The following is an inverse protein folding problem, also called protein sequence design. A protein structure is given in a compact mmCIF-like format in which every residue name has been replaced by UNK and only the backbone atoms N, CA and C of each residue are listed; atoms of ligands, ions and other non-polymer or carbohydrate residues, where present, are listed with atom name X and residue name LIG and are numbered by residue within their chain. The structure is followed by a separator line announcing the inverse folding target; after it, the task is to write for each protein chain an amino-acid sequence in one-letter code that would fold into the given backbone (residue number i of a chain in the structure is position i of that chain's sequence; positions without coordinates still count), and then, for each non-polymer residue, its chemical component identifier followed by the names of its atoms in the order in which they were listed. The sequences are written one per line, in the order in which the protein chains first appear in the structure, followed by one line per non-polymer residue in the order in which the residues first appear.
data_IF_530092715777
#
_entry.id   IF_530092715777
#
_cell.length_a   1.000
_cell.length_b   1.000
_cell.length_c   1.000
_cell.angle_alpha   90.00
_cell.angle_beta   90.00
_cell.angle_gamma   90.00
#
_symmetry.space_group_name_H-M   'P 1'
#
loop_
_entity.id
_entity.type
_entity.pdbx_description
1 polymer ?
#
# COMPACT_ATOMS: atom_id res chain seq x y z
N UNK A 1 -10.11 12.80 22.12
CA UNK A 1 -10.21 11.75 21.18
C UNK A 1 -9.13 11.81 20.30
N UNK A 2 -7.96 10.84 20.30
CA UNK A 2 -7.03 10.91 18.70
C UNK A 2 -7.64 10.11 17.38
N UNK A 3 -7.15 10.91 16.76
CA UNK A 3 -7.68 10.57 15.10
C UNK A 3 -6.46 10.66 14.90
N UNK A 4 -6.57 9.00 15.25
CA UNK A 4 -6.02 8.25 13.97
C UNK A 4 -6.31 7.71 12.70
N UNK A 5 -5.72 7.56 11.43
CA UNK A 5 -5.99 6.92 10.42
C UNK A 5 -4.73 6.16 9.58
N UNK A 6 -4.77 4.78 9.73
CA UNK A 6 -4.19 4.10 9.02
C UNK A 6 -4.39 3.56 7.61
N UNK A 7 -3.59 3.94 6.79
CA UNK A 7 -4.04 3.68 5.10
C UNK A 7 -2.94 2.62 4.86
N UNK A 8 -3.60 1.73 3.99
CA UNK A 8 -2.53 0.77 3.34
C UNK A 8 -2.15 1.75 1.90
N UNK A 9 -1.17 1.33 1.48
CA UNK A 9 -0.67 1.88 -0.13
C UNK A 9 -1.41 1.19 -1.28
N UNK A 10 -1.13 -0.21 -1.62
CA UNK A 10 -0.97 -0.84 -2.71
C UNK A 10 -2.42 -1.01 -3.16
N UNK A 11 -3.22 -0.60 -4.28
CA UNK A 11 -4.81 -0.67 -4.62
C UNK A 11 -5.61 -0.41 -3.41
N UNK A 12 -4.78 0.74 -2.71
CA UNK A 12 -5.62 2.09 -2.00
C UNK A 12 -4.89 3.26 -2.07
N UNK A 13 -3.68 3.82 -1.78
CA UNK A 13 -3.71 5.16 -2.47
C UNK A 13 -2.77 5.42 -3.76
N UNK A 14 -2.32 4.10 -3.92
CA UNK A 14 -2.17 3.79 -5.46
C UNK A 14 -2.55 2.76 -6.22
N UNK A 15 -3.00 2.88 -7.54
CA UNK A 15 -2.79 2.01 -8.54
C UNK A 15 -1.79 1.07 -8.78
N UNK A 16 -1.91 -0.20 -7.92
CA UNK A 16 -0.44 -1.05 -7.81
C UNK A 16 -0.88 -2.07 -9.10
N UNK A 17 -1.63 -2.46 -9.13
CA UNK A 17 -2.48 -3.28 -10.76
C UNK A 17 -1.67 -2.78 -11.39
N UNK A 18 -2.19 -1.27 -11.88
CA UNK A 18 -2.33 -1.44 -13.09
C UNK A 18 -0.78 -0.97 -13.34
N UNK A 19 0.05 -0.14 -12.40
CA UNK A 19 1.22 -0.40 -12.36
C UNK A 19 2.10 -1.20 -12.52
N UNK A 20 1.76 -2.13 -11.79
CA UNK A 20 2.42 -3.81 -12.33
C UNK A 20 2.37 -3.98 -13.58
N UNK A 21 1.47 -4.19 -14.47
CA UNK A 21 1.37 -4.36 -15.78
C UNK A 21 2.34 -3.43 -16.62
N UNK A 22 2.59 -2.14 -16.41
CA UNK A 22 2.99 -1.29 -16.93
C UNK A 22 4.51 -1.61 -16.87
N UNK A 23 4.91 -1.53 -15.22
CA UNK A 23 6.08 -1.77 -14.70
C UNK A 23 6.90 -3.31 -15.84
N UNK A 24 5.79 -4.47 -15.43
CA UNK A 24 6.54 -5.37 -16.24
C UNK A 24 6.56 -5.47 -17.69
N UNK A 25 6.19 -4.67 -18.48
CA UNK A 25 6.11 -4.21 -20.08
C UNK A 25 7.24 -3.52 -20.35
N UNK A 26 7.62 -2.56 -19.08
CA UNK A 26 8.78 -1.80 -19.47
C UNK A 26 9.83 -2.22 -19.47
N UNK A 27 10.18 -3.52 -18.10
CA UNK A 27 11.05 -4.12 -17.44
C UNK A 27 11.75 -5.02 -18.54
N UNK A 28 10.74 -5.65 -19.37
CA UNK A 28 10.87 -6.65 -20.55
C UNK A 28 11.62 -5.82 -21.56
N UNK A 29 10.90 -4.57 -22.13
CA UNK A 29 11.56 -3.58 -23.01
C UNK A 29 12.93 -3.61 -23.23
N UNK A 30 13.27 -3.15 -21.86
CA UNK A 30 14.18 -2.34 -21.22
C UNK A 30 15.50 -3.12 -21.48
N UNK A 31 15.36 -4.50 -20.88
CA UNK A 31 16.35 -5.67 -21.02
C UNK A 31 16.36 -6.60 -22.02
N UNK A 32 15.49 -6.40 -23.07
CA UNK A 32 15.17 -6.94 -24.60
C UNK A 32 14.60 -8.37 -24.24
N UNK A 33 14.02 -8.84 -23.20
CA UNK A 33 13.41 -10.14 -23.14
C UNK A 33 12.15 -10.27 -23.83
N UNK A 34 12.19 -11.61 -24.23
CA UNK A 34 10.48 -12.35 -25.12
C UNK A 34 9.63 -12.46 -23.97
N UNK A 35 8.73 -12.77 -24.75
CA UNK A 35 7.28 -12.68 -24.68
C UNK A 35 7.16 -13.57 -23.50
N UNK A 36 7.91 -14.61 -23.38
CA UNK A 36 7.50 -16.03 -22.07
C UNK A 36 8.43 -15.24 -21.13
N UNK A 37 9.03 -14.81 -21.36
CA UNK A 37 9.80 -13.95 -20.06
C UNK A 37 8.51 -12.81 -19.46
N UNK A 38 8.18 -11.94 -20.31
CA UNK A 38 6.94 -11.04 -19.87
C UNK A 38 5.97 -12.18 -19.48
N UNK A 39 5.33 -12.96 -19.96
CA UNK A 39 3.97 -14.28 -19.01
C UNK A 39 4.38 -14.49 -17.76
N UNK A 40 5.63 -15.12 -17.57
CA UNK A 40 6.71 -15.56 -16.58
C UNK A 40 6.04 -14.84 -15.48
N UNK A 41 6.54 -13.44 -15.45
CA UNK A 41 6.61 -12.04 -14.45
C UNK A 41 5.53 -11.74 -14.37
N UNK A 42 4.51 -11.85 -15.28
CA UNK A 42 2.81 -11.34 -14.77
C UNK A 42 2.26 -12.45 -14.17
N UNK A 43 2.72 -13.53 -14.08
CA UNK A 43 2.38 -15.13 -13.34
C UNK A 43 3.04 -14.77 -12.30
N UNK A 44 4.00 -15.43 -12.02
CA UNK A 44 4.87 -15.54 -10.94
C UNK A 44 4.67 -14.71 -9.85
N UNK A 45 4.38 -13.28 -10.11
CA UNK A 45 5.02 -12.28 -9.71
C UNK A 45 3.47 -11.20 -9.24
N UNK A 46 2.29 -11.52 -9.87
CA UNK A 46 1.18 -10.58 -9.99
C UNK A 46 0.51 -10.10 -8.60
N UNK A 47 0.45 -11.07 -7.68
CA UNK A 47 0.42 -10.36 -6.38
C UNK A 47 1.27 -10.21 -5.29
N UNK A 48 2.68 -10.67 -5.75
CA UNK A 48 4.02 -9.91 -4.55
C UNK A 48 5.52 -10.26 -5.38
N UNK A 49 6.24 -9.37 -5.95
CA UNK A 49 7.62 -9.59 -5.93
C UNK A 49 8.58 -9.61 -4.85
N UNK A 50 9.24 -10.27 -4.73
CA UNK A 50 10.37 -11.17 -3.70
C UNK A 50 11.60 -11.29 -4.78
N UNK A 51 12.55 -10.42 -4.46
CA UNK A 51 14.16 -10.41 -4.52
C UNK A 51 14.45 -12.38 -4.99
N UNK A 52 13.45 -13.30 -3.97
CA UNK A 52 13.72 -14.73 -4.87
C UNK A 52 13.29 -14.80 -6.28
N UNK A 53 12.49 -14.67 -6.53
CA UNK A 53 11.78 -14.11 -7.60
C UNK A 53 12.30 -14.36 -9.18
N UNK A 54 13.36 -12.93 -8.49
CA UNK A 54 14.43 -12.92 -9.70
C UNK A 54 15.75 -13.82 -9.74
N UNK A 55 15.84 -14.73 -8.71
CA UNK A 55 16.79 -15.92 -8.37
C UNK A 55 16.17 -16.49 -9.51
N UNK A 56 14.89 -17.16 -9.71
CA UNK A 56 13.91 -18.14 -10.18
C UNK A 56 14.04 -17.56 -11.24
N UNK A 57 13.76 -16.35 -11.86
CA UNK A 57 13.63 -15.65 -13.52
C UNK A 57 15.02 -16.65 -13.81
N UNK A 58 16.22 -15.89 -13.05
CA UNK A 58 17.42 -16.33 -13.62
C UNK A 58 17.85 -17.64 -14.00
N UNK A 59 17.32 -18.37 -12.96
CA UNK A 59 17.42 -19.99 -13.14
C UNK A 59 17.01 -20.38 -14.24
N UNK A 60 15.15 -20.49 -14.62
CA UNK A 60 14.42 -20.10 -15.79
C UNK A 60 14.96 -19.96 -16.82
N UNK A 61 15.65 -18.77 -17.11
CA UNK A 61 15.65 -18.30 -18.41
C UNK A 61 17.27 -18.28 -18.49
N UNK A 62 17.87 -18.78 -17.62
CA UNK A 62 19.49 -18.84 -18.11
C UNK A 62 19.96 -17.01 -18.05
N UNK A 63 19.50 -16.15 -17.58
CA UNK A 63 19.60 -14.95 -17.60
C UNK A 63 21.52 -14.83 -16.60
N UNK A 64 22.06 -14.15 -17.27
CA UNK A 64 23.27 -13.53 -16.94
C UNK A 64 23.16 -12.28 -15.59
N UNK A 65 22.52 -11.19 -16.06
CA UNK A 65 22.23 -10.16 -15.14
C UNK A 65 21.79 -10.40 -13.77
N UNK A 66 22.96 -10.10 -12.76
CA UNK A 66 22.74 -10.11 -11.36
C UNK A 66 21.27 -10.18 -11.14
N UNK A 67 21.04 -11.05 -9.34
CA UNK A 67 19.83 -10.77 -8.74
C UNK A 67 19.42 -9.64 -8.32
N UNK A 68 20.16 -8.78 -7.67
CA UNK A 68 20.08 -7.24 -7.41
C UNK A 68 20.01 -6.47 -8.38
N UNK A 69 20.67 -6.66 -9.30
CA UNK A 69 20.12 -5.56 -10.51
C UNK A 69 18.78 -5.71 -11.03
N UNK A 70 18.40 -6.85 -11.53
CA UNK A 70 16.92 -7.29 -11.68
C UNK A 70 16.27 -6.63 -10.89
N UNK A 71 16.39 -6.46 -9.59
CA UNK A 71 15.21 -6.24 -8.54
C UNK A 71 15.18 -4.73 -8.27
N UNK A 72 16.32 -4.33 -8.75
CA UNK A 72 16.65 -2.53 -8.48
C UNK A 72 15.82 -1.63 -9.50
N UNK A 73 16.27 -2.60 -10.77
CA UNK A 73 15.47 -1.83 -12.08
C UNK A 73 13.82 -2.30 -11.83
N UNK A 74 13.28 -3.28 -11.26
CA UNK A 74 11.76 -3.24 -11.19
C UNK A 74 11.31 -2.72 -9.73
N UNK A 75 12.04 -2.19 -8.78
CA UNK A 75 11.82 -1.26 -7.91
C UNK A 75 11.41 0.18 -8.62
N UNK A 76 12.65 0.59 -9.26
CA UNK A 76 12.56 1.41 -9.66
C UNK A 76 11.05 1.61 -11.23
N UNK A 77 11.05 1.02 -11.66
CA UNK A 77 10.52 0.87 -12.85
C UNK A 77 9.00 0.45 -11.98
N UNK A 78 8.48 0.02 -10.64
CA UNK A 78 7.53 -0.22 -9.59
C UNK A 78 6.61 1.28 -9.56
N UNK A 79 8.18 1.92 -9.61
CA UNK A 79 8.04 3.18 -8.28
C UNK A 79 7.69 4.46 -9.72
N UNK A 80 7.75 3.99 -10.80
CA UNK A 80 7.55 5.09 -11.68
C UNK A 80 6.39 4.63 -12.39
N UNK A 81 5.96 3.96 -12.59
CA UNK A 81 4.66 2.87 -13.18
C UNK A 81 3.24 3.42 -12.27
N UNK A 82 3.38 3.32 -10.73
CA UNK A 82 2.65 3.39 -9.54
C UNK A 82 1.97 5.02 -9.66
N UNK A 83 0.81 5.41 -9.65
CA UNK A 83 0.04 6.59 -9.33
C UNK A 83 -0.66 7.07 -8.66
N UNK A 84 -0.72 8.13 -7.54
CA UNK A 84 -1.74 8.39 -6.78
C UNK A 84 -2.50 9.94 -7.41
N UNK A 85 -3.96 9.21 -7.38
CA UNK A 85 -4.85 10.76 -7.73
C UNK A 85 -4.23 11.97 -7.21
N UNK A 86 -4.41 13.33 -8.11
CA UNK A 86 -4.12 14.06 -7.39
C UNK A 86 -5.10 14.66 -6.09
N UNK A 87 -5.99 14.13 -5.58
CA UNK A 87 -7.61 14.07 -4.94
C UNK A 87 -7.09 13.20 -4.14
N UNK A 88 -6.82 12.26 -3.85
CA UNK A 88 -5.91 11.26 -2.66
C UNK A 88 -5.20 12.65 -2.22
N UNK A 89 -4.10 12.88 -2.67
CA UNK A 89 -2.89 13.73 -1.72
C UNK A 89 -3.44 15.16 -1.76
N UNK A 90 -4.19 15.76 -2.32
CA UNK A 90 -4.80 16.87 -1.29
C UNK A 90 -5.58 16.51 -0.30
N UNK A 91 -6.75 15.45 -0.21
CA UNK A 91 -7.36 14.72 1.09
C UNK A 91 -6.61 14.45 2.07
N UNK A 92 -5.05 13.76 1.78
CA UNK A 92 -4.46 13.21 2.94
C UNK A 92 -3.91 14.54 3.49
N UNK A 93 -3.74 15.59 3.02
CA UNK A 93 -3.28 17.22 3.58
C UNK A 93 -4.27 17.68 4.34
N UNK A 94 -5.53 17.80 3.80
CA UNK A 94 -6.59 18.04 4.37
C UNK A 94 -7.17 17.45 5.57
N UNK A 95 -7.05 16.30 5.93
CA UNK A 95 -7.14 15.22 7.17
C UNK A 95 -6.01 15.44 8.06
N UNK A 96 -4.50 15.99 7.37
CA UNK A 96 -3.59 16.29 8.69
C UNK A 96 -4.31 18.13 9.41
N UNK A 97 -4.56 18.58 8.32
CA UNK A 97 -5.12 19.82 8.65
C UNK A 97 -6.05 20.15 9.68
N UNK A 98 -6.97 18.87 9.47
CA UNK A 98 -8.08 18.62 10.53
C UNK A 98 -7.74 17.94 11.35
N UNK A 99 -6.32 18.12 12.00
CA UNK A 99 -6.12 16.91 13.21
C UNK A 99 -5.74 15.97 13.15
N UNK A 100 -5.80 15.08 11.79
CA UNK A 100 -5.89 13.49 12.05
C UNK A 100 -4.36 13.28 11.96
N UNK A 101 -3.77 12.30 12.19
CA UNK A 101 -2.55 11.83 12.57
C UNK A 101 -2.70 10.64 11.15
N UNK A 102 -1.37 10.55 10.47
CA UNK A 102 -1.79 9.64 9.13
C UNK A 102 -0.54 8.99 9.40
N UNK A 103 -0.85 7.26 9.27
CA UNK A 103 -0.03 6.24 9.12
C UNK A 103 0.15 5.99 7.64
N UNK A 104 0.86 5.47 6.93
CA UNK A 104 0.60 4.22 6.05
C UNK A 104 1.42 2.85 6.41
N UNK A 105 0.20 1.94 6.10
CA UNK A 105 0.81 0.51 6.95
C UNK A 105 1.01 -0.48 5.57
N UNK A 106 1.51 -0.83 5.24
CA UNK A 106 1.88 -1.43 4.07
C UNK A 106 2.30 -2.74 4.32
N UNK A 107 2.21 -3.62 3.72
CA UNK A 107 2.92 -5.76 3.51
C UNK A 107 3.80 -4.85 2.25
N UNK A 108 5.20 -5.08 2.19
CA UNK A 108 5.89 -5.07 1.47
C UNK A 108 7.19 -5.25 1.52
N UNK A 109 8.45 -5.39 0.74
CA UNK A 109 9.98 -4.57 0.72
C UNK A 109 9.98 -3.44 0.86
N UNK A 110 10.91 -3.24 1.97
CA UNK A 110 10.85 -1.50 2.52
C UNK A 110 11.65 -0.38 1.53
N UNK A 111 12.63 -1.51 -0.20
CA UNK A 111 13.07 -0.81 -0.72
C UNK A 111 11.99 0.19 -1.78
N UNK A 112 10.76 -1.03 -2.43
CA UNK A 112 10.01 -1.02 -3.11
C UNK A 112 8.63 0.30 -2.74
N UNK A 113 8.33 -0.36 -1.47
CA UNK A 113 7.41 0.73 -0.92
C UNK A 113 7.92 1.88 -0.37
N UNK A 114 8.86 2.29 0.27
CA UNK A 114 10.07 3.81 -0.01
C UNK A 114 9.73 4.57 -1.46
N UNK A 115 10.45 3.93 -1.94
CA UNK A 115 10.55 4.23 -3.92
C UNK A 115 8.98 4.48 -4.00
N UNK A 116 8.04 4.24 -4.33
CA UNK A 116 6.49 4.03 -4.16
C UNK A 116 6.10 5.00 -3.55
N UNK A 117 6.31 5.44 -2.36
CA UNK A 117 6.23 6.70 -1.11
C UNK A 117 6.79 7.97 -2.12
N UNK A 118 7.86 7.88 -2.39
CA UNK A 118 8.83 8.77 -2.40
C UNK A 118 8.49 9.38 -4.01
N UNK A 119 8.26 8.54 -4.84
CA UNK A 119 8.15 8.60 -6.16
C UNK A 119 6.49 9.85 -6.33
N UNK A 120 5.21 9.47 -5.06
CA UNK A 120 4.38 9.60 -5.56
C UNK A 120 3.69 10.89 -4.01
N UNK A 121 5.37 10.95 -3.47
CA UNK A 121 5.09 12.15 -2.28
C UNK A 121 4.22 12.40 -1.40
N UNK A 122 3.16 10.74 -1.27
CA UNK A 122 2.74 10.50 -0.33
C UNK A 122 3.61 10.40 1.26
N UNK A 123 4.72 10.39 1.00
CA UNK A 123 5.48 9.93 1.94
C UNK A 123 6.03 11.62 2.99
N UNK A 124 5.26 12.47 1.94
CA UNK A 124 5.69 14.05 2.54
C UNK A 124 3.95 14.68 3.27
N UNK A 125 2.89 13.29 2.80
CA UNK A 125 1.61 13.56 3.34
C UNK A 125 0.98 13.30 4.57
N UNK A 126 1.92 12.40 5.25
CA UNK A 126 1.57 11.05 6.09
C UNK A 126 2.74 11.68 7.42
N UNK A 127 2.16 11.12 8.17
CA UNK A 127 3.16 11.88 9.36
C UNK A 127 4.14 10.30 10.12
N UNK A 128 3.67 9.05 9.42
CA UNK A 128 4.55 7.68 9.74
C UNK A 128 4.14 7.13 8.57
N UNK A 129 5.24 6.05 8.37
CA UNK A 129 5.15 5.15 6.86
C UNK A 129 5.76 3.71 8.19
N UNK A 130 4.61 2.59 8.23
CA UNK A 130 5.18 1.11 8.76
C UNK A 130 4.99 0.48 7.96
N UNK A 131 6.67 -0.11 7.30
CA UNK A 131 6.61 -1.12 6.18
C UNK A 131 7.14 -2.59 6.40
N UNK A 132 5.92 -3.46 6.69
CA UNK A 132 6.09 -5.10 7.11
C UNK A 132 7.47 -5.37 7.20
N UNK A 133 8.46 -5.30 6.11
CA UNK A 133 9.77 -6.06 6.15
C UNK A 133 10.54 -5.20 7.29
N UNK A 134 10.87 -3.92 7.31
CA UNK A 134 11.54 -3.15 8.27
C UNK A 134 11.38 -2.88 9.43
N UNK A 135 9.86 -3.83 9.91
CA UNK A 135 9.26 -3.70 11.57
C UNK A 135 9.43 -5.21 11.41
N UNK A 136 9.60 -6.38 10.76
CA UNK A 136 9.28 -7.42 10.87
C UNK A 136 7.67 -8.11 11.36
N UNK A 137 7.04 -7.17 11.02
CA UNK A 137 5.66 -7.81 11.58
C UNK A 137 4.30 -7.18 9.80
N UNK A 138 3.74 -8.44 10.13
CA UNK A 138 2.58 -7.92 8.81
C UNK A 138 1.06 -7.79 8.77
N UNK A 139 0.43 -7.21 8.23
CA UNK A 139 -0.84 -7.21 7.91
C UNK A 139 -1.25 -8.51 7.74
N UNK A 140 -2.54 -9.29 8.33
CA UNK A 140 -3.68 -9.10 9.37
C UNK A 140 -2.70 -9.28 11.01
N UNK A 141 -1.86 -9.29 11.42
CA UNK A 141 -0.79 -9.50 12.63
C UNK A 141 -1.16 -7.84 13.53
N UNK A 142 -1.63 -8.29 14.51
CA UNK A 142 -2.36 -6.44 15.10
C UNK A 142 -0.70 -5.73 15.73
N UNK A 143 0.28 -6.41 15.89
CA UNK A 143 1.14 -5.46 15.52
C UNK A 143 1.92 -5.13 15.19
N UNK A 144 1.12 -4.80 13.61
CA UNK A 144 2.00 -3.83 12.75
C UNK A 144 1.01 -2.42 13.16
N UNK A 145 0.01 -2.95 13.10
CA UNK A 145 -0.93 -1.54 13.77
C UNK A 145 -0.48 -0.86 15.06
N UNK A 146 -0.35 -1.76 16.21
CA UNK A 146 0.47 -1.16 17.35
C UNK A 146 1.72 -0.54 16.83
N UNK A 147 2.49 -0.92 15.69
CA UNK A 147 3.81 -0.51 15.65
C UNK A 147 3.76 1.19 15.04
N UNK A 148 2.34 0.91 14.03
CA UNK A 148 2.26 2.43 12.93
C UNK A 148 1.54 3.06 14.51
N UNK A 149 0.83 2.81 15.37
CA UNK A 149 0.77 4.36 16.43
C UNK A 149 1.47 4.54 17.11
N UNK A 150 2.76 3.22 17.57
CA UNK A 150 4.00 4.25 18.36
C UNK A 150 4.57 5.04 17.18
N UNK A 151 4.76 4.99 15.87
CA UNK A 151 5.15 5.48 15.11
C UNK A 151 4.92 6.74 15.46
N UNK A 152 3.49 7.11 15.31
CA UNK A 152 3.01 8.31 15.19
C UNK A 152 2.65 9.11 16.69
N UNK A 153 3.55 8.14 17.44
CA UNK A 153 3.19 8.77 18.94
C UNK A 153 2.14 8.69 19.65
N UNK A 154 1.22 7.76 19.29
CA UNK A 154 -0.25 7.43 19.91
C UNK A 154 -0.25 6.52 21.20
N UNK A 155 -1.29 7.00 22.19
CA UNK A 155 -1.11 6.11 23.07
C UNK A 155 -1.88 4.70 23.09
N UNK A 156 -2.23 4.28 21.57
CA UNK A 156 -2.68 3.28 21.45
C UNK A 156 -3.43 3.31 19.78
N UNK A 157 -4.48 2.35 20.03
CA UNK A 157 -5.10 2.31 18.63
C UNK A 157 -6.78 3.05 18.70
N UNK A 158 -7.16 3.16 19.75
CA UNK A 158 -8.43 3.36 20.33
C UNK A 158 -9.03 5.14 19.21
N UNK A 159 -9.94 4.84 18.78
CA UNK A 159 -10.62 5.76 17.52
C UNK A 159 -10.01 5.62 16.47
N UNK A 160 -9.16 4.54 15.96
CA UNK A 160 -8.45 4.73 14.86
C UNK A 160 -9.05 4.18 13.83
N UNK A 161 -8.84 4.72 12.64
CA UNK A 161 -9.17 3.69 11.29
C UNK A 161 -8.67 3.48 10.67
N UNK A 162 -8.80 2.02 10.24
CA UNK A 162 -7.90 1.33 9.19
C UNK A 162 -8.37 1.18 7.48
N UNK A 163 -8.12 2.10 6.23
CA UNK A 163 -8.69 2.19 5.11
C UNK A 163 -7.90 0.90 4.26
N UNK A 164 -8.04 0.43 3.44
CA UNK A 164 -7.49 -0.63 3.28
C UNK A 164 -9.01 -1.74 1.63
N UNK A 165 -7.83 -2.29 0.97
CA UNK A 165 -8.43 -3.35 0.02
C UNK A 165 -9.10 -4.16 0.08
N UNK A 166 -7.71 -4.78 1.36
CA UNK A 166 -7.74 -6.24 1.65
C UNK A 166 -8.43 -6.53 2.26
N UNK A 167 -9.73 -7.37 2.37
CA UNK A 167 -10.78 -8.15 3.32
C UNK A 167 -10.01 -8.76 4.07
N UNK A 168 -9.12 -9.39 3.92
CA UNK A 168 -8.03 -10.07 5.31
C UNK A 168 -7.12 -9.23 5.79
N UNK A 169 -6.24 -8.65 5.34
CA UNK A 169 -5.51 -7.94 5.85
C UNK A 169 -5.67 -6.68 6.71
N UNK A 170 -6.72 -5.68 5.79
CA UNK A 170 -6.64 -4.65 6.21
C UNK A 170 -8.14 -4.47 6.92
N UNK A 171 -9.41 -4.95 6.50
CA UNK A 171 -10.25 -4.76 7.59
C UNK A 171 -10.25 -5.92 8.51
N UNK A 172 -10.36 -7.23 8.28
CA UNK A 172 -9.99 -8.57 9.75
C UNK A 172 -9.02 -7.98 10.23
N UNK A 173 -8.16 -7.78 9.77
CA UNK A 173 -6.59 -7.15 10.66
C UNK A 173 -7.08 -6.04 11.86
N UNK A 174 -7.33 -5.08 11.09
CA UNK A 174 -7.75 -3.60 11.39
C UNK A 174 -8.77 -4.07 12.65
N UNK A 175 -10.11 -4.64 12.31
CA UNK A 175 -10.70 -5.09 13.09
C UNK A 175 -10.36 -5.53 14.79
N UNK A 176 -9.22 -6.94 14.25
CA UNK A 176 -8.87 -7.73 15.21
C UNK A 176 -7.93 -6.07 16.44
N UNK A 177 -7.19 -6.06 15.37
CA UNK A 177 -6.57 -4.60 16.44
C UNK A 177 -7.30 -3.67 16.97
N UNK A 178 -8.95 -3.65 17.46
CA UNK A 178 -9.92 -2.77 17.67
C UNK A 178 -9.79 -1.56 16.97
N UNK A 179 -9.52 -1.33 15.72
CA UNK A 179 -9.62 -0.34 14.89
C UNK A 179 -11.05 -0.49 14.37
N UNK A 180 -11.65 0.90 13.78
CA UNK A 180 -12.65 1.08 12.68
C UNK A 180 -12.12 0.63 11.30
N UNK A 181 -13.07 0.18 10.51
CA UNK A 181 -12.50 0.21 9.17
C UNK A 181 -13.30 0.37 8.24
N UNK A 182 -12.58 1.16 6.74
CA UNK A 182 -12.89 1.50 5.86
C UNK A 182 -12.81 0.76 4.62
N UNK A 183 -13.14 -0.38 4.15
CA UNK A 183 -12.84 -0.92 2.97
C UNK A 183 -13.10 -0.28 1.56
N UNK A 184 -12.19 -0.33 0.50
CA UNK A 184 -11.85 0.30 -0.93
C UNK A 184 -12.23 -0.94 -1.57
N UNK A 185 -13.55 -1.10 -1.82
CA UNK A 185 -13.96 -2.62 -3.02
C UNK A 185 -13.33 -2.25 -3.81
N UNK A 186 -13.13 -0.91 -4.97
CA UNK A 186 -12.90 -1.31 -6.45
C UNK A 186 -13.97 -1.44 -6.53
N UNK A 187 -15.41 -1.04 -6.20
CA UNK A 187 -16.73 -1.67 -7.24
C UNK A 187 -16.89 -2.97 -7.08
N UNK A 188 -16.18 -3.82 -6.15
CA UNK A 188 -16.53 -5.38 -6.01
C UNK A 188 -17.81 -5.57 -5.16
N UNK A 189 -18.73 -5.66 -5.06
CA UNK A 189 -19.86 -6.38 -4.37
C UNK A 189 -19.57 -7.33 -3.46
N UNK A 190 -18.24 -7.98 -2.90
CA UNK A 190 -18.61 -9.04 -2.01
C UNK A 190 -18.98 -8.41 -0.71
N UNK A 191 -19.69 -9.59 0.11
CA UNK A 191 -19.55 -8.62 1.57
C UNK A 191 -18.49 -8.77 2.47
N UNK A 192 -18.06 -7.82 2.80
CA UNK A 192 -17.36 -8.02 3.66
C UNK A 192 -17.59 -6.88 5.29
N UNK A 193 -17.44 -7.93 6.11
CA UNK A 193 -17.57 -7.21 7.41
C UNK A 193 -16.91 -5.94 7.65
N UNK A 194 -16.54 -4.88 6.70
CA UNK A 194 -16.35 -3.09 7.24
C UNK A 194 -17.25 -2.28 7.84
N UNK A 195 -17.12 -0.96 9.09
CA UNK A 195 -17.42 -0.16 9.33
C UNK A 195 -17.96 0.50 7.78
N UNK A 196 -17.31 0.60 7.13
CA UNK A 196 -18.33 1.57 5.74
C UNK A 196 -17.08 0.65 4.43
N UNK A 197 -17.93 0.72 3.31
CA UNK A 197 -17.40 0.40 2.33
C UNK A 197 -17.24 1.48 1.10
N UNK A 198 -16.47 2.00 0.29
CA UNK A 198 -16.32 2.86 -0.59
C UNK A 198 -15.52 2.56 -1.81
N UNK A 199 -15.88 3.08 -2.70
CA UNK A 199 -15.14 2.61 -4.27
C UNK A 199 -13.94 2.91 -4.09
N UNK A 200 -12.94 4.18 -3.35
CA UNK A 200 -11.66 4.45 -3.71
C UNK A 200 -11.42 5.26 -2.21
N UNK A 201 -10.18 5.17 -2.14
CA UNK A 201 -9.39 6.10 -1.10
C UNK A 201 -9.99 7.24 -1.31
N UNK A 202 -10.07 8.27 -2.16
CA UNK A 202 -10.81 9.46 -1.78
C UNK A 202 -12.30 9.53 -1.60
N UNK A 203 -13.09 8.85 -1.84
CA UNK A 203 -14.49 8.51 -0.81
C UNK A 203 -14.05 8.26 0.61
N UNK A 204 -13.11 7.30 0.86
CA UNK A 204 -12.65 7.10 2.57
C UNK A 204 -12.23 8.43 2.97
N UNK A 205 -11.72 9.21 2.07
CA UNK A 205 -10.92 10.18 3.16
C UNK A 205 -11.99 11.46 3.52
N UNK A 206 -13.18 11.83 2.32
CA UNK A 206 -14.01 12.38 2.56
C UNK A 206 -15.24 11.91 3.91
N UNK A 207 -15.58 11.06 3.76
CA UNK A 207 -16.05 10.22 4.69
C UNK A 207 -15.14 10.39 6.07
N UNK A 208 -13.79 10.54 6.00
CA UNK A 208 -13.04 10.67 7.47
C UNK A 208 -13.08 12.40 7.84
N UNK A 209 -13.20 13.07 6.80
CA UNK A 209 -13.13 14.60 6.88
C UNK A 209 -15.04 14.70 7.33
N UNK A 210 -15.82 14.46 6.97
CA UNK A 210 -16.85 14.85 7.31
C UNK A 210 -17.16 13.74 9.02
N UNK A 211 -16.38 13.18 9.28
CA UNK A 211 -16.85 12.90 10.85
C UNK A 211 -16.46 14.33 11.65
N UNK A 212 -15.63 15.26 11.03
CA UNK A 212 -15.60 16.18 12.16
C UNK A 212 -16.61 16.81 12.40
N UNK A 213 -17.34 16.70 11.78
CA UNK A 213 -18.65 18.13 11.92
C UNK A 213 -19.87 17.29 12.98
N UNK A 214 -19.69 16.23 13.47
CA UNK A 214 -20.80 15.92 14.33
C UNK A 214 -20.37 16.09 15.79
N UNK A 215 -19.49 17.16 16.39
CA UNK A 215 -18.78 17.27 17.67
C UNK A 215 -18.99 18.96 17.80
N UNK A 216 -19.60 20.02 17.27
CA UNK A 216 -19.83 21.41 17.37
C UNK A 216 -21.21 21.67 18.03
#
# INVERSE_FOLDING_TARGET
MQRLAFFDLDDTLVDRTQGFRVCIRSFCSDLGFAEDIEEWLLDAMYERAYRSDFDRLRSEFALSAPTEELWQHYCSGMAAAVTCPPAVLSGLEELRAAGWRLAVVTNGAGDIQRAKLARTGIDRRVDAVCVSEEVGIRKPEIGIFTEAARLLGADGLSGGWMVGDSPEKDVAGGRAAGLRTIWVSGGNGNAVEADHVVSDASEAIELLLGMNGVHA
#
